data_IF_486078651944
#
_entry.id   IF_486078651944
#
_cell.length_a   1.000
_cell.length_b   1.000
_cell.length_c   1.000
_cell.angle_alpha   90.00
_cell.angle_beta   90.00
_cell.angle_gamma   90.00
#
_symmetry.space_group_name_H-M   'P 1'
#
loop_
_entity.id
_entity.type
_entity.pdbx_description
1 polymer ?
#
# COMPACT_ATOMS: atom_id res chain seq x y z
N UNK A 1 -67.97 41.51 -2.96
CA UNK A 1 -66.88 41.89 -3.87
C UNK A 1 -65.89 41.22 -2.91
N UNK A 2 -65.21 39.82 -3.78
CA UNK A 2 -64.51 38.91 -4.78
C UNK A 2 -62.96 40.00 -5.00
N UNK A 3 -62.03 39.74 -3.99
CA UNK A 3 -60.94 38.79 -4.70
C UNK A 3 -59.79 39.00 -4.40
N UNK A 4 -59.73 37.22 -3.63
CA UNK A 4 -58.51 36.53 -3.20
C UNK A 4 -57.45 36.34 -4.42
N UNK A 5 -56.37 36.73 -4.90
CA UNK A 5 -55.61 35.82 -5.83
C UNK A 5 -54.40 35.47 -5.44
N UNK A 6 -54.32 34.23 -4.68
CA UNK A 6 -53.24 33.57 -4.77
C UNK A 6 -52.38 32.69 -5.94
N UNK A 7 -51.60 33.48 -6.15
CA UNK A 7 -50.01 33.25 -7.18
C UNK A 7 -49.41 32.08 -6.36
N UNK A 8 -49.59 31.80 -6.49
CA UNK A 8 -48.82 29.91 -6.46
C UNK A 8 -48.05 29.45 -7.67
N UNK A 9 -46.95 30.41 -7.59
CA UNK A 9 -45.34 29.88 -8.33
C UNK A 9 -45.30 28.79 -7.68
N UNK A 10 -45.46 28.02 -9.19
CA UNK A 10 -44.90 26.43 -9.13
C UNK A 10 -42.99 26.60 -9.61
N UNK A 11 -42.45 26.77 -9.08
CA UNK A 11 -41.03 26.78 -9.15
C UNK A 11 -40.67 25.34 -9.34
N UNK A 12 -41.03 25.16 -10.62
CA UNK A 12 -40.89 23.80 -11.34
C UNK A 12 -39.06 24.34 -11.51
N UNK A 13 -38.26 23.59 -10.16
CA UNK A 13 -37.06 23.22 -10.09
C UNK A 13 -36.35 22.33 -10.99
N UNK A 14 -35.62 22.58 -12.12
CA UNK A 14 -35.26 21.90 -13.33
C UNK A 14 -34.11 21.27 -12.19
N UNK A 15 -34.26 19.89 -12.06
CA UNK A 15 -33.80 19.01 -11.54
C UNK A 15 -32.55 18.67 -12.62
N UNK A 16 -31.58 19.58 -12.53
CA UNK A 16 -30.43 19.37 -13.69
C UNK A 16 -30.10 18.25 -13.49
N UNK A 17 -30.08 17.29 -14.08
CA UNK A 17 -29.23 15.72 -14.18
C UNK A 17 -28.17 16.34 -14.58
N UNK A 18 -27.14 16.15 -13.18
CA UNK A 18 -25.59 16.27 -13.50
C UNK A 18 -25.21 14.90 -14.50
N UNK A 19 -24.80 15.25 -15.55
CA UNK A 19 -23.96 13.90 -16.17
C UNK A 19 -22.90 13.51 -15.16
N UNK A 20 -22.63 12.38 -15.17
CA UNK A 20 -21.73 11.76 -14.19
C UNK A 20 -20.49 12.19 -14.97
N UNK A 21 -19.75 13.14 -13.59
CA UNK A 21 -18.85 13.36 -14.25
C UNK A 21 -17.56 12.34 -13.99
N UNK A 22 -17.06 11.91 -15.23
CA UNK A 22 -15.94 11.42 -15.46
C UNK A 22 -14.35 11.48 -14.17
N UNK A 23 -14.34 12.71 -13.63
CA UNK A 23 -13.81 13.17 -12.65
C UNK A 23 -13.93 11.86 -11.37
N UNK A 24 -14.97 11.38 -11.22
CA UNK A 24 -14.97 10.15 -10.22
C UNK A 24 -15.03 9.24 -10.60
N UNK A 25 -14.88 8.40 -11.44
CA UNK A 25 -14.46 7.29 -12.17
C UNK A 25 -12.71 7.04 -12.44
N UNK A 26 -11.90 7.59 -11.29
CA UNK A 26 -10.35 7.12 -11.14
C UNK A 26 -10.40 5.67 -11.65
N UNK A 27 -9.76 4.78 -12.88
CA UNK A 27 -9.31 4.10 -13.00
C UNK A 27 -8.68 2.82 -11.86
N UNK A 28 -7.89 3.74 -10.99
CA UNK A 28 -6.87 3.48 -9.70
C UNK A 28 -8.21 2.61 -8.63
N UNK A 29 -9.43 3.24 -8.66
CA UNK A 29 -10.27 2.69 -8.11
C UNK A 29 -12.01 1.94 -8.36
N UNK A 30 -11.52 1.58 -9.42
CA UNK A 30 -12.75 1.31 -10.48
C UNK A 30 -13.36 0.14 -10.05
N UNK A 31 -12.70 -0.56 -8.96
CA UNK A 31 -13.49 -1.72 -8.14
C UNK A 31 -14.23 -1.20 -7.28
N UNK A 32 -14.33 -0.08 -6.81
CA UNK A 32 -15.06 0.21 -5.32
C UNK A 32 -15.99 1.42 -5.81
N UNK A 33 -17.02 1.68 -6.90
CA UNK A 33 -17.24 2.69 -7.54
C UNK A 33 -18.31 1.28 -7.63
N UNK A 34 -18.02 0.36 -7.83
CA UNK A 34 -19.54 -1.02 -8.36
C UNK A 34 -19.48 -1.39 -6.95
N UNK A 35 -20.48 -1.33 -5.88
CA UNK A 35 -20.47 -2.44 -5.59
C UNK A 35 -22.09 -3.44 -5.72
N UNK A 36 -22.77 -3.11 -6.42
CA UNK A 36 -23.76 -4.07 -7.19
C UNK A 36 -24.05 -3.76 -8.27
N UNK A 37 -25.00 -5.00 -8.78
CA UNK A 37 -25.02 -4.92 -11.00
C UNK A 37 -26.20 -4.20 -11.03
N UNK A 38 -26.69 -3.04 -10.01
CA UNK A 38 -27.56 -2.23 -10.37
C UNK A 38 -27.16 -0.87 -10.44
N UNK A 39 -25.91 -0.82 -10.19
CA UNK A 39 -25.47 0.70 -9.56
C UNK A 39 -24.73 1.77 -10.81
N UNK A 40 -24.35 1.43 -12.27
CA UNK A 40 -23.67 1.65 -13.24
C UNK A 40 -25.00 3.20 -13.95
N UNK A 41 -26.05 2.84 -13.31
CA UNK A 41 -26.90 4.06 -13.61
C UNK A 41 -26.96 4.75 -12.31
N UNK A 42 -26.01 4.68 -11.15
CA UNK A 42 -26.00 5.75 -9.90
C UNK A 42 -25.07 6.01 -9.70
N UNK A 43 -24.45 6.05 -11.18
CA UNK A 43 -23.33 7.44 -10.82
C UNK A 43 -24.09 8.53 -10.28
N UNK A 44 -24.34 8.80 -8.93
CA UNK A 44 -24.69 9.86 -8.66
C UNK A 44 -23.75 11.37 -8.77
N UNK A 45 -24.53 12.54 -9.28
CA UNK A 45 -24.12 13.28 -9.58
C UNK A 45 -23.07 14.21 -7.97
N UNK A 46 -22.11 14.37 -8.71
CA UNK A 46 -20.56 14.53 -7.43
C UNK A 46 -21.37 14.84 -5.95
N UNK A 47 -21.45 13.80 -5.43
CA UNK A 47 -22.19 13.67 -4.31
C UNK A 47 -21.80 15.28 -3.27
N UNK A 48 -22.34 16.06 -2.84
CA UNK A 48 -22.72 17.29 -2.17
C UNK A 48 -21.83 16.83 -0.83
N UNK A 49 -21.12 18.12 -0.79
CA UNK A 49 -20.11 17.48 0.76
C UNK A 49 -20.60 17.15 1.70
N UNK A 50 -20.16 15.80 1.87
CA UNK A 50 -20.24 15.03 3.24
C UNK A 50 -19.52 15.57 4.00
N UNK A 51 -19.35 14.79 5.83
CA UNK A 51 -18.30 15.47 6.55
C UNK A 51 -17.83 13.96 6.32
N UNK A 52 -16.31 14.25 6.14
CA UNK A 52 -15.60 12.96 5.49
C UNK A 52 -14.72 12.97 6.84
N UNK A 53 -14.49 11.31 8.20
CA UNK A 53 -14.06 11.27 9.04
C UNK A 53 -12.51 11.08 9.07
N UNK A 54 -12.04 10.32 7.72
CA UNK A 54 -10.54 9.96 7.76
C UNK A 54 -9.98 10.56 6.77
N UNK A 55 -10.60 11.21 5.97
CA UNK A 55 -10.09 11.67 4.71
C UNK A 55 -10.32 13.14 4.72
N UNK A 56 -9.61 14.35 6.03
CA UNK A 56 -10.30 15.06 6.59
C UNK A 56 -10.17 16.29 5.89
N UNK A 57 -9.08 16.10 4.84
CA UNK A 57 -8.71 17.38 3.99
C UNK A 57 -9.57 17.46 3.09
N UNK A 58 -10.91 16.30 2.20
CA UNK A 58 -11.61 16.42 1.42
C UNK A 58 -13.46 16.74 2.13
N UNK A 59 -13.24 17.27 3.28
CA UNK A 59 -14.57 17.87 4.18
C UNK A 59 -14.90 18.93 3.75
N UNK A 60 -16.27 19.10 3.07
CA UNK A 60 -16.94 20.52 2.61
C UNK A 60 -16.47 20.83 1.37
N UNK A 61 -15.78 19.93 0.95
CA UNK A 61 -14.70 20.44 -0.61
C UNK A 61 -15.80 19.36 -1.59
N UNK A 62 -15.99 19.49 -3.17
CA UNK A 62 -16.78 19.14 -4.15
C UNK A 62 -15.63 17.95 -4.18
N UNK A 63 -16.01 16.52 -3.66
CA UNK A 63 -14.87 15.54 -3.89
C UNK A 63 -15.72 14.22 -4.16
N UNK A 64 -14.70 13.09 -4.57
CA UNK A 64 -15.33 11.50 -5.21
C UNK A 64 -15.45 10.70 -4.15
N UNK A 65 -15.67 11.29 -3.14
CA UNK A 65 -15.96 10.39 -1.72
C UNK A 65 -17.41 10.07 -0.96
N UNK A 66 -17.69 9.66 -0.46
CA UNK A 66 -18.76 8.90 0.50
C UNK A 66 -18.50 8.59 1.36
N UNK A 67 -19.50 8.43 2.96
CA UNK A 67 -19.14 7.83 3.84
C UNK A 67 -18.75 6.29 3.60
N UNK A 68 -19.26 5.48 2.62
CA UNK A 68 -19.43 4.25 2.20
C UNK A 68 -17.43 4.15 1.53
N UNK A 69 -17.23 4.85 0.74
CA UNK A 69 -15.78 4.89 0.39
C UNK A 69 -14.80 5.18 1.50
N UNK A 70 -15.55 5.77 2.81
CA UNK A 70 -13.82 5.56 3.61
C UNK A 70 -13.96 4.26 4.12
N UNK A 71 -15.10 3.72 4.90
CA UNK A 71 -14.76 2.44 5.17
C UNK A 71 -13.86 1.15 4.30
N UNK A 72 -14.18 1.46 3.02
CA UNK A 72 -13.10 0.98 2.11
C UNK A 72 -11.70 0.69 2.31
N UNK A 73 -11.31 2.30 1.94
CA UNK A 73 -10.42 3.15 2.62
C UNK A 73 -9.43 2.48 3.35
N UNK A 74 -10.16 2.53 4.48
CA UNK A 74 -9.84 2.17 6.02
C UNK A 74 -9.37 0.86 5.92
N UNK A 75 -10.15 0.17 5.22
CA UNK A 75 -9.82 -1.60 5.38
C UNK A 75 -8.65 -1.62 4.32
N UNK A 76 -8.04 -0.95 3.75
CA UNK A 76 -7.32 -0.74 2.52
C UNK A 76 -6.11 -0.35 3.27
N UNK A 77 -5.93 0.49 4.15
CA UNK A 77 -5.11 1.14 5.64
C UNK A 77 -4.61 0.07 6.03
N UNK A 78 -5.58 -0.76 6.92
CA UNK A 78 -5.28 -1.79 7.87
C UNK A 78 -4.89 -2.50 7.22
N UNK A 79 -5.30 -3.04 6.12
CA UNK A 79 -4.52 -4.59 5.16
C UNK A 79 -2.97 -4.24 4.85
N UNK A 80 -2.74 -3.08 4.54
CA UNK A 80 -1.27 -2.52 4.31
C UNK A 80 -0.42 -2.41 5.71
N UNK A 81 -1.16 -2.04 6.89
CA UNK A 81 -0.38 -2.18 7.59
C UNK A 81 0.03 -3.51 8.11
N UNK A 82 -1.00 -4.79 7.97
CA UNK A 82 -0.64 -6.08 8.20
C UNK A 82 0.28 -6.59 7.96
N UNK A 83 0.26 -6.45 6.43
CA UNK A 83 1.15 -7.00 5.09
C UNK A 83 2.79 -6.48 6.09
N UNK A 84 2.91 -5.14 6.53
CA UNK A 84 4.03 -4.73 7.14
C UNK A 84 4.61 -5.13 8.52
N UNK A 85 3.96 -4.99 9.21
CA UNK A 85 3.64 -5.89 10.36
C UNK A 85 4.37 -7.53 10.50
N UNK A 86 3.40 -7.84 9.03
CA UNK A 86 3.93 -9.94 9.08
C UNK A 86 5.73 -9.63 8.39
N UNK A 87 5.24 -8.63 7.82
CA UNK A 87 7.03 -8.72 7.40
C UNK A 87 7.86 -8.22 8.31
N UNK A 88 7.95 -7.79 9.07
CA UNK A 88 8.65 -7.01 10.52
C UNK A 88 8.55 -8.62 11.14
N UNK A 89 8.01 -9.05 11.15
CA UNK A 89 7.56 -10.27 12.57
C UNK A 89 7.99 -11.18 11.57
N UNK A 90 8.19 -11.39 10.61
CA UNK A 90 9.32 -12.57 10.27
C UNK A 90 10.88 -12.56 10.63
N UNK A 91 11.12 -10.64 10.33
CA UNK A 91 11.92 -10.52 11.09
C UNK A 91 12.63 -10.59 12.21
N UNK A 92 11.91 -10.35 13.08
CA UNK A 92 11.63 -10.47 14.58
C UNK A 92 11.69 -12.11 15.19
N UNK A 93 11.23 -13.14 13.87
CA UNK A 93 11.45 -14.46 14.47
C UNK A 93 12.63 -15.21 13.80
N UNK A 94 13.25 -14.53 12.85
CA UNK A 94 14.57 -14.05 12.55
C UNK A 94 15.60 -14.57 13.62
N UNK A 95 15.45 -13.47 14.46
CA UNK A 95 15.99 -12.89 15.44
C UNK A 95 16.21 -13.97 16.30
N UNK A 96 14.82 -14.37 16.89
CA UNK A 96 14.68 -15.27 18.24
C UNK A 96 15.64 -16.63 17.64
N UNK A 97 15.25 -16.87 16.75
CA UNK A 97 16.60 -18.35 15.89
C UNK A 97 17.61 -18.27 15.91
N UNK A 98 18.26 -17.22 15.59
CA UNK A 98 19.60 -16.37 15.91
C UNK A 98 20.02 -16.88 17.33
N UNK A 99 19.13 -16.27 18.15
CA UNK A 99 19.64 -15.77 20.11
C UNK A 99 19.23 -17.69 20.56
N UNK A 100 17.99 -18.47 20.00
CA UNK A 100 18.07 -19.72 20.32
C UNK A 100 19.43 -20.78 19.84
N UNK A 101 19.90 -20.13 18.69
CA UNK A 101 21.78 -20.83 18.00
C UNK A 101 22.62 -20.27 19.19
N UNK A 102 22.81 -19.02 19.87
CA UNK A 102 23.36 -18.47 20.50
C UNK A 102 23.42 -19.17 21.59
N UNK A 103 22.51 -19.77 22.31
CA UNK A 103 21.86 -20.47 23.71
C UNK A 103 22.19 -21.91 23.18
N UNK A 104 22.73 -22.48 22.18
CA UNK A 104 22.92 -24.09 21.71
C UNK A 104 24.05 -24.40 22.12
N UNK A 105 24.46 -25.85 22.07
CA UNK A 105 25.43 -26.65 22.43
C UNK A 105 26.42 -26.29 20.77
N UNK A 106 25.83 -26.29 19.83
CA UNK A 106 26.32 -25.95 18.67
C UNK A 106 27.22 -24.48 18.23
N UNK A 107 26.92 -23.54 19.43
CA UNK A 107 27.65 -22.28 19.27
C UNK A 107 28.40 -22.20 20.30
N UNK A 108 28.17 -22.90 21.54
CA UNK A 108 29.45 -23.40 22.31
C UNK A 108 30.73 -24.21 21.86
N UNK A 109 30.63 -24.77 20.46
CA UNK A 109 31.44 -25.87 20.26
C UNK A 109 32.03 -25.10 18.79
N UNK A 110 31.60 -24.09 18.36
CA UNK A 110 31.96 -23.32 17.51
C UNK A 110 33.17 -22.69 17.61
N UNK A 111 33.73 -22.46 16.63
CA UNK A 111 34.99 -21.52 16.55
C UNK A 111 34.79 -20.02 17.15
N UNK A 112 35.63 -19.45 17.50
CA UNK A 112 35.73 -17.95 17.84
C UNK A 112 35.00 -16.83 17.09
N UNK A 113 35.67 -17.14 15.92
CA UNK A 113 35.03 -15.74 14.93
C UNK A 113 33.77 -16.62 14.84
N UNK A 114 33.12 -17.44 14.37
CA UNK A 114 31.82 -17.80 13.57
C UNK A 114 31.06 -17.16 15.18
N UNK A 115 31.23 -17.56 16.09
CA UNK A 115 30.80 -17.03 17.21
C UNK A 115 30.13 -15.53 17.46
N UNK A 116 31.17 -15.36 17.10
CA UNK A 116 31.21 -13.47 16.56
C UNK A 116 30.56 -13.25 15.47
N UNK A 117 30.82 -13.76 14.65
CA UNK A 117 29.68 -13.47 13.39
C UNK A 117 28.19 -13.42 13.58
N UNK A 118 28.23 -14.41 14.53
CA UNK A 118 26.53 -14.48 15.10
C UNK A 118 26.35 -13.18 16.02
N UNK A 119 27.21 -13.45 16.89
CA UNK A 119 26.92 -12.51 17.77
C UNK A 119 26.23 -10.80 16.98
N UNK A 120 27.55 -10.48 16.11
CA UNK A 120 27.37 -9.10 15.08
C UNK A 120 25.90 -9.32 14.08
N UNK A 121 25.78 -10.29 13.90
CA UNK A 121 23.88 -10.56 13.46
C UNK A 121 22.67 -10.48 13.87
N UNK A 122 23.16 -11.46 15.27
CA UNK A 122 21.86 -10.79 16.21
C UNK A 122 22.16 -8.70 16.58
N UNK A 123 23.17 -8.51 16.78
CA UNK A 123 23.00 -7.22 16.74
C UNK A 123 22.68 -6.27 15.71
N UNK A 124 23.19 -6.36 15.11
CA UNK A 124 22.66 -6.00 13.71
C UNK A 124 20.89 -6.06 13.23
N UNK A 125 20.46 -7.25 13.52
CA UNK A 125 19.23 -7.69 13.24
C UNK A 125 18.73 -6.89 14.17
N UNK A 126 19.04 -6.89 15.57
CA UNK A 126 17.99 -6.24 16.92
C UNK A 126 17.95 -4.36 16.53
N UNK A 127 19.12 -3.77 16.53
CA UNK A 127 19.44 -2.25 15.66
C UNK A 127 18.34 -2.06 14.46
N UNK A 128 18.13 -2.93 13.73
CA UNK A 128 16.98 -2.85 12.63
C UNK A 128 15.88 -3.17 12.78
N UNK A 129 15.64 -3.96 13.44
CA UNK A 129 14.35 -3.72 14.49
C UNK A 129 13.57 -2.75 15.39
N UNK A 130 14.60 -2.09 15.84
CA UNK A 130 14.74 -1.13 16.91
C UNK A 130 14.43 0.06 15.83
N UNK A 131 14.65 0.37 14.52
CA UNK A 131 14.01 1.50 13.85
C UNK A 131 12.97 1.05 12.85
N UNK A 132 12.03 0.47 12.96
CA UNK A 132 11.02 -0.42 12.00
C UNK A 132 10.14 0.98 12.13
N UNK A 133 9.77 0.63 13.86
CA UNK A 133 8.37 1.44 13.80
C UNK A 133 8.82 3.06 13.25
N UNK A 134 9.66 3.69 13.39
CA UNK A 134 9.56 5.48 12.81
C UNK A 134 9.67 5.16 11.35
N UNK A 135 10.29 4.00 10.85
CA UNK A 135 10.19 4.03 9.24
C UNK A 135 8.62 3.43 8.54
N UNK A 136 7.78 2.86 9.61
CA UNK A 136 6.76 1.76 9.16
C UNK A 136 5.40 3.40 9.13
N UNK A 137 5.75 4.27 10.55
CA UNK A 137 5.14 5.39 10.25
C UNK A 137 5.21 6.14 9.41
N UNK A 138 5.99 6.64 8.52
CA UNK A 138 5.95 7.13 7.40
C UNK A 138 5.69 6.84 6.46
N UNK A 139 6.03 5.74 5.95
CA UNK A 139 5.30 4.41 5.22
C UNK A 139 3.87 4.72 5.34
N UNK A 140 3.11 4.53 6.38
CA UNK A 140 1.81 4.83 6.68
C UNK A 140 1.16 5.60 6.49
N UNK A 141 1.83 6.99 6.82
CA UNK A 141 1.01 8.19 6.23
C UNK A 141 1.40 8.42 4.64
N UNK A 142 2.54 7.83 3.86
CA UNK A 142 2.22 7.75 2.59
C UNK A 142 1.48 7.31 1.81
N UNK A 143 0.97 6.11 2.44
CA UNK A 143 -0.54 5.17 2.24
C UNK A 143 -1.71 6.07 2.06
N UNK A 144 -1.60 6.32 3.43
CA UNK A 144 -3.02 7.31 3.90
C UNK A 144 -3.45 8.48 3.09
N UNK A 145 -2.15 9.17 2.27
CA UNK A 145 -2.32 10.17 1.11
C UNK A 145 -3.04 9.82 0.21
N UNK A 146 -2.47 8.44 -0.54
CA UNK A 146 -2.41 7.85 -1.61
C UNK A 146 -3.85 7.30 -1.31
N UNK A 147 -4.33 6.47 -0.19
CA UNK A 147 -5.74 6.07 -0.07
C UNK A 147 -6.84 7.15 -0.16
N UNK A 148 -6.33 8.32 0.48
CA UNK A 148 -7.48 9.71 0.31
C UNK A 148 -7.26 10.81 -1.35
N UNK A 149 -6.41 10.11 -1.76
CA UNK A 149 -6.36 10.43 -3.19
C UNK A 149 -7.51 10.30 -3.84
N UNK A 150 -8.19 9.03 -3.84
CA UNK A 150 -9.63 9.02 -4.30
C UNK A 150 -10.64 9.75 -4.14
N UNK A 151 -10.48 10.85 -3.39
CA UNK A 151 -11.25 11.98 -3.30
C UNK A 151 -11.11 12.85 -3.78
N UNK A 152 -9.69 13.01 -4.78
CA UNK A 152 -9.52 14.21 -5.34
C UNK A 152 -10.33 14.14 -6.89
N UNK A 153 -10.93 14.89 -7.58
CA UNK A 153 -11.77 15.39 -8.46
C UNK A 153 -10.97 15.28 -9.51
N UNK A 154 -9.72 16.07 -9.49
CA UNK A 154 -8.48 16.51 -10.80
C UNK A 154 -7.94 15.81 -10.76
N UNK A 155 -7.54 14.04 -10.45
CA UNK A 155 -7.05 13.02 -10.03
C UNK A 155 -6.69 12.97 -11.46
N UNK A 156 -6.56 13.06 -12.69
CA UNK A 156 -6.47 12.88 -14.10
C UNK A 156 -5.28 14.00 -14.26
N UNK A 157 -5.23 14.39 -13.59
CA UNK A 157 -3.75 15.95 -13.38
C UNK A 157 -2.93 15.49 -13.33
N UNK A 158 -2.53 14.22 -12.25
CA UNK A 158 -1.98 13.73 -11.27
C UNK A 158 -1.09 12.40 -12.19
N UNK A 159 -1.65 11.96 -13.10
CA UNK A 159 -1.64 10.38 -13.14
C UNK A 159 -1.00 10.57 -14.91
N UNK A 160 0.15 9.63 -14.94
CA UNK A 160 0.65 9.63 -16.10
C UNK A 160 -0.72 8.27 -16.87
N UNK A 161 -0.59 8.58 -18.44
CA UNK A 161 -1.92 7.54 -18.81
C UNK A 161 -0.97 6.90 -20.61
N UNK A 162 -1.09 6.05 -20.83
CA UNK A 162 -0.14 5.84 -22.06
C UNK A 162 -1.45 6.21 -23.45
N UNK A 163 -0.81 5.69 -24.36
CA UNK A 163 -1.69 6.23 -25.73
C UNK A 163 -3.22 5.54 -25.80
N UNK A 164 -3.55 4.39 -24.97
CA UNK A 164 -4.99 4.24 -25.18
C UNK A 164 -5.45 4.57 -23.52
N UNK A 165 -5.05 5.28 -23.05
CA UNK A 165 -5.81 6.12 -22.27
C UNK A 165 -6.19 5.66 -20.29
N UNK A 166 -5.24 4.36 -20.45
CA UNK A 166 -4.94 3.87 -19.14
C UNK A 166 -3.67 4.58 -18.48
N UNK A 167 -3.86 4.48 -16.91
CA UNK A 167 -3.10 4.78 -15.62
C UNK A 167 -1.84 3.96 -15.80
N UNK A 168 -0.58 4.82 -16.06
CA UNK A 168 0.48 3.84 -16.27
C UNK A 168 1.14 4.03 -14.95
N UNK A 169 1.05 5.05 -14.10
CA UNK A 169 1.84 5.60 -13.19
C UNK A 169 1.17 6.71 -12.10
N UNK A 170 1.51 7.25 -11.14
CA UNK A 170 1.30 8.43 -10.86
C UNK A 170 2.62 9.47 -10.64
N UNK A 171 2.23 10.55 -10.76
CA UNK A 171 3.09 11.72 -10.29
C UNK A 171 3.07 12.03 -9.44
N UNK A 172 4.13 12.09 -8.37
CA UNK A 172 4.55 12.02 -7.36
C UNK A 172 5.59 12.74 -7.03
N UNK A 173 5.13 14.12 -6.34
CA UNK A 173 6.22 15.17 -5.73
C UNK A 173 7.71 14.19 -5.50
N UNK A 174 8.91 15.08 -5.24
CA UNK A 174 9.89 14.31 -5.42
C UNK A 174 10.06 14.39 -3.37
N UNK A 175 9.60 15.37 -2.70
CA UNK A 175 9.63 15.74 -1.56
C UNK A 175 8.76 14.37 -0.77
N UNK A 176 7.62 13.85 -1.45
CA UNK A 176 7.49 12.84 -0.68
C UNK A 176 8.09 11.65 -0.74
N UNK A 177 9.08 10.97 -1.44
CA UNK A 177 10.06 10.24 -1.02
C UNK A 177 10.89 10.82 -0.37
N UNK A 178 11.61 11.84 -0.53
CA UNK A 178 12.17 12.59 0.45
C UNK A 178 11.87 12.27 2.14
N UNK A 179 10.60 12.48 2.49
CA UNK A 179 10.14 12.41 3.71
C UNK A 179 10.03 11.40 4.05
N UNK A 180 9.71 10.03 2.97
CA UNK A 180 9.64 8.64 3.48
C UNK A 180 11.34 8.16 3.67
N UNK A 181 12.20 9.00 2.89
CA UNK A 181 13.70 8.53 3.15
C UNK A 181 14.24 8.88 4.54
N UNK A 182 13.71 9.90 5.26
CA UNK A 182 14.04 10.37 6.35
C UNK A 182 13.31 9.43 7.14
N UNK A 183 12.61 8.87 7.54
CA UNK A 183 12.20 7.82 8.63
C UNK A 183 12.99 6.40 8.41
N UNK A 184 13.02 6.20 6.71
CA UNK A 184 13.60 4.62 6.67
C UNK A 184 14.94 4.53 6.24
N UNK A 185 15.51 5.35 5.86
CA UNK A 185 17.04 5.39 5.33
C UNK A 185 17.65 4.89 6.47
N UNK A 186 17.61 5.49 7.57
CA UNK A 186 18.21 4.66 8.75
C UNK A 186 18.03 3.05 8.74
N UNK A 187 16.65 2.41 8.81
CA UNK A 187 16.13 0.85 8.72
C UNK A 187 16.70 0.58 7.60
N UNK A 188 16.69 0.97 6.15
CA UNK A 188 17.48 0.08 5.59
C UNK A 188 18.38 -0.18 5.08
N UNK A 189 19.54 0.92 6.18
CA UNK A 189 20.81 0.66 6.34
C UNK A 189 21.04 -0.70 7.10
N UNK A 190 20.31 -0.18 8.85
CA UNK A 190 20.15 -1.04 9.25
C UNK A 190 19.87 -2.87 8.68
N UNK A 191 19.20 -2.74 8.15
CA UNK A 191 18.53 -4.25 7.42
C UNK A 191 19.33 -4.78 6.84
N UNK A 192 19.89 -4.02 5.64
CA UNK A 192 20.89 -4.50 4.57
C UNK A 192 22.74 -4.73 5.50
N UNK A 193 22.68 -3.98 6.60
CA UNK A 193 23.76 -4.31 7.15
C UNK A 193 23.79 -6.00 8.24
N UNK A 194 22.18 -5.72 8.25
CA UNK A 194 21.88 -6.95 8.97
C UNK A 194 22.61 -8.51 7.78
N UNK A 195 21.82 -7.70 6.93
CA UNK A 195 21.71 -9.53 6.12
C UNK A 195 23.22 -9.81 5.51
N UNK A 196 24.32 -9.16 5.20
CA UNK A 196 25.38 -8.65 4.80
C UNK A 196 25.84 -10.04 6.59
N UNK A 197 25.68 -9.40 7.64
CA UNK A 197 26.12 -9.91 8.90
C UNK A 197 25.76 -11.76 8.88
N UNK A 198 24.21 -11.83 8.62
CA UNK A 198 23.56 -12.54 8.97
C UNK A 198 24.16 -13.82 7.46
N UNK A 199 24.75 -13.11 6.44
CA UNK A 199 25.28 -14.11 5.38
C UNK A 199 26.62 -14.51 5.39
N UNK A 200 27.50 -13.61 6.42
CA UNK A 200 28.94 -14.19 7.01
C UNK A 200 28.65 -15.06 7.57
N UNK A 201 27.58 -15.27 8.83
CA UNK A 201 27.76 -16.13 9.77
C UNK A 201 27.15 -17.97 9.28
N UNK A 202 27.67 -18.81 9.40
CA UNK A 202 27.23 -20.11 9.27
C UNK A 202 26.42 -20.53 10.16
N UNK A 203 26.47 -19.91 11.44
CA UNK A 203 25.60 -20.60 12.73
C UNK A 203 23.80 -19.55 12.65
N UNK A 204 24.12 -18.42 11.71
CA UNK A 204 23.00 -17.23 11.76
C UNK A 204 21.96 -18.11 10.59
N UNK A 205 22.38 -18.58 9.59
CA UNK A 205 22.15 -19.26 8.05
C UNK A 205 21.29 -20.59 8.55
N UNK A 206 21.72 -21.66 10.16
CA UNK A 206 20.77 -22.50 10.20
C UNK A 206 19.30 -22.55 10.88
N UNK A 207 18.92 -21.30 11.15
CA UNK A 207 17.40 -20.96 11.22
C UNK A 207 16.36 -22.01 10.27
N UNK A 208 16.77 -22.21 9.14
CA UNK A 208 16.50 -22.33 8.14
C UNK A 208 14.99 -21.75 7.87
N UNK A 209 14.93 -20.67 8.40
CA UNK A 209 13.32 -19.61 8.36
C UNK A 209 13.85 -18.46 6.93
N UNK A 210 12.98 -18.08 5.94
CA UNK A 210 13.37 -17.28 5.14
C UNK A 210 13.35 -15.74 5.38
N UNK A 211 14.28 -14.87 5.37
CA UNK A 211 14.47 -14.19 5.33
C UNK A 211 13.16 -12.81 4.61
N UNK A 212 12.56 -11.49 4.98
CA UNK A 212 11.86 -10.77 4.76
C UNK A 212 12.59 -10.37 3.76
N UNK A 213 11.65 -9.40 2.50
CA UNK A 213 12.71 -8.73 0.92
C UNK A 213 12.45 -7.35 1.59
N UNK A 214 13.09 -6.74 2.47
CA UNK A 214 13.48 -5.26 2.52
C UNK A 214 14.03 -4.30 1.82
N UNK A 215 14.66 -4.84 0.09
CA UNK A 215 15.74 -4.32 -0.48
C UNK A 215 14.76 -2.84 -1.10
N UNK A 216 13.54 -2.85 -0.76
CA UNK A 216 13.09 -1.42 -1.04
C UNK A 216 13.39 -0.29 -0.41
N UNK A 217 14.10 -0.84 0.73
CA UNK A 217 14.68 0.35 1.77
C UNK A 217 15.82 0.83 1.60
N UNK A 218 16.57 -0.01 0.42
CA UNK A 218 17.91 -0.08 0.76
C UNK A 218 18.40 1.09 0.23
N UNK A 219 17.74 2.15 -0.72
CA UNK A 219 18.45 3.38 -0.89
C UNK A 219 17.22 4.21 -1.15
N UNK A 220 17.24 5.46 -1.05
CA UNK A 220 16.12 6.71 -1.76
C UNK A 220 15.70 6.23 -3.31
N UNK A 221 16.31 5.57 -3.65
CA UNK A 221 16.33 5.44 -5.22
C UNK A 221 15.26 4.53 -5.67
N UNK A 222 15.35 3.03 -4.70
CA UNK A 222 14.56 1.77 -4.76
C UNK A 222 13.08 2.09 -4.19
N UNK A 223 13.60 2.82 -2.82
CA UNK A 223 12.40 3.52 -2.37
C UNK A 223 11.43 4.19 -2.75
N UNK A 224 11.98 5.04 -3.49
CA UNK A 224 10.78 6.07 -4.31
C UNK A 224 10.03 5.52 -5.75
N UNK A 225 10.93 4.34 -6.21
CA UNK A 225 10.17 3.11 -7.08
C UNK A 225 9.62 2.42 -6.64
N UNK A 226 9.85 2.06 -5.15
CA UNK A 226 8.69 0.92 -4.91
C UNK A 226 7.67 1.67 -4.02
N UNK A 227 7.30 3.04 -3.64
CA UNK A 227 6.22 4.25 -3.37
C UNK A 227 5.56 4.03 -4.70
N UNK A 228 6.11 4.56 -6.04
CA UNK A 228 5.70 4.69 -7.10
C UNK A 228 4.93 3.78 -7.95
N UNK A 229 5.58 3.02 -8.13
CA UNK A 229 5.19 1.59 -9.24
C UNK A 229 4.09 0.57 -7.70
N UNK A 230 4.30 0.63 -6.76
CA UNK A 230 3.49 -0.66 -6.31
C UNK A 230 2.82 0.23 -4.82
N UNK A 231 2.86 1.16 -4.33
CA UNK A 231 2.05 1.78 -3.03
C UNK A 231 1.28 2.87 -4.30
N UNK A 232 1.65 3.57 -4.42
CA UNK A 232 0.97 4.73 -5.33
C UNK A 232 -0.10 4.29 -6.20
N UNK A 233 0.33 2.96 -6.85
CA UNK A 233 -0.75 2.16 -7.80
C UNK A 233 -1.47 1.07 -7.33
N UNK A 234 -1.40 1.24 -6.13
CA UNK A 234 -2.05 -0.18 -5.23
C UNK A 234 -2.84 0.39 -4.21
N UNK A 235 -3.79 1.69 -4.01
CA UNK A 235 -4.21 2.67 -3.21
C UNK A 235 -5.28 1.59 -2.73
N UNK A 236 -6.52 1.12 -3.34
CA UNK A 236 -6.82 0.21 -2.73
C UNK A 236 -7.59 -0.90 -3.85
N UNK A 237 -6.35 -2.29 -3.40
CA UNK A 237 -6.83 -3.15 -3.83
C UNK A 237 -7.45 -3.85 -3.37
N UNK A 238 -8.75 -3.91 -3.66
CA UNK A 238 -9.52 -5.16 -3.05
C UNK A 238 -9.03 -6.21 -3.76
N UNK A 239 -8.69 -7.51 -2.55
CA UNK A 239 -8.82 -8.71 -3.34
C UNK A 239 -10.43 -9.26 -4.32
N UNK A 240 -10.70 -8.60 -5.28
CA UNK A 240 -11.64 -8.78 -6.04
C UNK A 240 -11.23 -9.79 -6.45
N UNK A 241 -10.03 -10.65 -6.32
CA UNK A 241 -9.48 -12.11 -6.62
C UNK A 241 -10.00 -12.60 -5.60
N UNK A 242 -9.82 -12.49 -4.31
CA UNK A 242 -10.82 -13.36 -3.61
C UNK A 242 -11.86 -13.44 -3.49
N UNK A 243 -12.69 -12.70 -3.84
CA UNK A 243 -14.05 -12.84 -4.20
C UNK A 243 -14.34 -13.29 -5.61
N UNK A 244 -13.37 -13.35 -6.50
CA UNK A 244 -13.79 -13.99 -7.80
C UNK A 244 -12.76 -15.51 -7.67
N UNK A 245 -11.95 -15.94 -6.67
CA UNK A 245 -11.71 -16.91 -6.26
C UNK A 245 -13.24 -17.76 -5.34
N UNK A 246 -13.52 -17.17 -4.48
CA UNK A 246 -14.48 -17.58 -3.55
C UNK A 246 -15.66 -18.13 -4.94
N UNK A 247 -15.87 -17.36 -5.56
CA UNK A 247 -17.02 -17.51 -6.91
C UNK A 247 -16.58 -18.43 -7.78
N UNK A 248 -15.65 -18.99 -8.10
CA UNK A 248 -14.98 -19.71 -9.11
C UNK A 248 -14.83 -21.14 -7.88
N UNK A 249 -14.29 -20.73 -6.89
CA UNK A 249 -14.11 -22.18 -5.97
C UNK A 249 -15.66 -22.64 -5.25
N UNK A 250 -16.75 -21.93 -5.18
CA UNK A 250 -18.08 -22.63 -5.05
C UNK A 250 -18.69 -22.98 -6.34
N UNK A 251 -18.28 -22.23 -7.94
CA UNK A 251 -18.56 -22.97 -9.09
C UNK A 251 -18.04 -24.74 -9.27
N UNK A 252 -17.09 -25.03 -8.37
CA UNK A 252 -16.31 -26.31 -8.75
C UNK A 252 -16.52 -27.52 -8.08
N UNK A 253 -17.70 -27.17 -7.66
CA UNK A 253 -18.57 -28.81 -7.06
C UNK A 253 -19.52 -29.97 -8.23
N UNK A 254 -18.13 -30.18 -9.12
CA UNK A 254 -18.89 -31.63 -9.83
C UNK A 254 -17.53 -32.18 -10.64
N UNK A 255 -16.29 -32.36 -10.13
CA UNK A 255 -15.41 -33.70 -10.73
C UNK A 255 -14.37 -34.43 -9.73
N UNK A 256 -15.03 -35.25 -9.00
CA UNK A 256 -13.70 -36.18 -8.40
C UNK A 256 -12.79 -36.96 -9.71
N UNK A 257 -11.39 -36.42 -9.66
CA UNK A 257 -10.34 -37.12 -10.23
C UNK A 257 -9.66 -36.03 -10.23
N UNK A 258 -8.48 -35.72 -9.25
CA UNK A 258 -7.02 -35.76 -10.09
C UNK A 258 -6.44 -35.62 -8.50
N UNK A 259 -4.79 -36.33 -9.00
CA UNK A 259 -3.60 -36.78 -8.16
C UNK A 259 -3.23 -35.03 -8.33
N UNK A 260 -2.65 -35.45 -6.99
CA UNK A 260 -1.94 -34.55 -5.91
C UNK A 260 -0.08 -33.94 -6.94
N UNK A 261 -0.13 -33.13 -7.18
CA UNK A 261 1.15 -32.19 -7.94
C UNK A 261 1.33 -31.12 -6.63
N UNK A 262 2.44 -31.42 -6.37
CA UNK A 262 2.58 -30.37 -5.20
C UNK A 262 3.61 -28.86 -5.84
N UNK A 263 3.02 -27.78 -4.95
CA UNK A 263 3.36 -27.09 -5.56
C UNK A 263 5.00 -26.59 -5.29
N UNK A 264 5.40 -25.83 -6.67
CA UNK A 264 6.93 -25.37 -6.89
C UNK A 264 7.19 -24.17 -6.35
N UNK A 265 7.04 -23.81 -5.03
CA UNK A 265 6.99 -22.35 -4.80
C UNK A 265 7.88 -21.93 -3.49
N UNK A 266 9.18 -22.90 -3.76
CA UNK A 266 10.14 -23.00 -2.58
C UNK A 266 11.74 -22.32 -3.15
N UNK A 267 11.80 -22.32 -4.71
CA UNK A 267 13.06 -22.74 -5.14
C UNK A 267 13.64 -21.37 -5.44
N UNK A 268 13.73 -19.77 -4.60
CA UNK A 268 13.20 -18.58 -5.64
C UNK A 268 13.99 -17.70 -3.93
N UNK A 269 14.92 -17.96 -2.74
CA UNK A 269 14.63 -17.14 -2.04
C UNK A 269 15.95 -17.11 -1.69
N UNK A 270 17.38 -17.03 -2.45
CA UNK A 270 18.91 -16.86 -2.33
C UNK A 270 19.66 -16.17 -3.15
N UNK A 271 18.77 -15.63 -4.07
CA UNK A 271 19.19 -14.62 -5.38
C UNK A 271 19.43 -13.08 -5.19
N UNK A 272 20.42 -12.42 -4.92
CA UNK A 272 20.16 -10.88 -4.53
C UNK A 272 19.34 -10.56 -5.61
N UNK A 273 18.63 -10.02 -5.69
CA UNK A 273 17.57 -9.42 -6.30
C UNK A 273 18.34 -8.17 -7.99
N UNK A 274 17.89 -8.90 -8.48
CA UNK A 274 18.16 -8.33 -9.90
C UNK A 274 17.47 -6.62 -9.77
N UNK A 275 18.53 -5.69 -9.97
CA UNK A 275 17.72 -4.44 -10.30
C UNK A 275 16.43 -4.23 -11.00
N UNK A 276 15.52 -4.33 -11.18
CA UNK A 276 14.49 -3.79 -11.54
C UNK A 276 14.87 -2.43 -12.63
N UNK A 277 14.69 -2.85 -13.94
CA UNK A 277 15.04 -1.30 -14.87
C UNK A 277 14.28 -0.46 -14.55
N UNK A 278 14.92 0.47 -14.21
CA UNK A 278 14.29 1.96 -14.07
C UNK A 278 12.93 2.68 -14.69
N UNK A 279 11.87 2.12 -13.86
CA UNK A 279 10.21 2.60 -15.24
C UNK A 279 10.56 4.25 -15.07
N UNK A 280 11.02 4.57 -15.99
CA UNK A 280 10.46 6.21 -16.76
C UNK A 280 8.97 5.88 -17.32
N UNK A 281 8.09 6.62 -17.24
CA UNK A 281 7.30 7.09 -17.47
C UNK A 281 7.33 6.69 -19.47
N UNK A 282 6.53 5.80 -19.99
CA UNK A 282 6.76 5.02 -21.52
C UNK A 282 7.34 6.46 -22.06
N UNK A 283 8.14 6.74 -23.28
CA UNK A 283 8.04 8.06 -24.09
C UNK A 283 6.81 8.87 -24.84
N UNK A 284 5.63 7.59 -24.81
CA UNK A 284 4.37 7.87 -25.34
C UNK A 284 3.08 8.47 -24.08
N UNK A 285 3.80 8.29 -23.10
CA UNK A 285 3.03 8.37 -21.83
C UNK A 285 2.49 10.56 -21.90
N UNK A 286 1.33 10.51 -21.98
CA UNK A 286 1.06 12.19 -21.63
C UNK A 286 1.38 12.29 -20.48
N UNK A 287 2.34 13.39 -19.94
CA UNK A 287 2.71 13.93 -18.74
C UNK A 287 1.62 14.65 -18.00
N UNK A 288 1.82 14.39 -16.78
CA UNK A 288 0.92 14.59 -15.81
C UNK A 288 1.20 16.39 -15.54
N UNK A 289 -0.14 16.78 -15.26
CA UNK A 289 -0.16 18.42 -15.27
C UNK A 289 -0.07 18.85 -13.95
N UNK A 290 0.31 18.31 -12.63
CA UNK A 290 0.63 18.08 -11.43
C UNK A 290 0.97 17.04 -10.90
N UNK A 291 1.68 17.46 -9.63
CA UNK A 291 2.19 16.51 -9.17
C UNK A 291 1.87 16.14 -7.48
N UNK A 292 1.55 15.02 -7.22
CA UNK A 292 0.74 14.92 -6.03
C UNK A 292 1.28 14.69 -4.56
N UNK A 293 1.49 15.18 -3.47
CA UNK A 293 2.70 14.82 -2.16
C UNK A 293 1.70 14.14 -0.88
N UNK A 294 1.58 12.60 -1.40
CA UNK A 294 0.25 12.09 -0.40
C UNK A 294 1.29 11.77 0.74
N UNK A 295 2.70 12.03 1.03
CA UNK A 295 3.52 12.72 2.56
C UNK A 295 2.65 13.49 3.34
N UNK A 296 2.54 14.80 2.95
CA UNK A 296 1.89 15.66 3.45
C UNK A 296 0.37 15.35 3.25
N UNK A 297 -0.43 15.25 2.61
CA UNK A 297 -1.33 14.55 2.51
C UNK A 297 -2.18 13.87 3.71
N UNK A 298 -0.94 13.07 3.65
CA UNK A 298 -1.15 11.85 4.40
C UNK A 298 -1.15 12.02 6.43
N UNK A 299 0.01 13.21 6.59
CA UNK A 299 -0.36 13.60 7.82
C UNK A 299 -1.28 14.42 7.87
N UNK A 300 -2.15 14.81 7.30
CA UNK A 300 -4.03 15.99 7.39
C UNK A 300 -4.93 14.77 7.59
N UNK A 301 -4.90 13.18 7.43
CA UNK A 301 -5.53 12.27 7.42
C UNK A 301 -5.96 12.00 8.80
N UNK A 302 -7.10 11.48 9.49
CA UNK A 302 -7.57 10.86 11.00
C UNK A 302 -7.28 9.39 10.84
N UNK A 303 -6.70 8.77 9.39
CA UNK A 303 -5.54 7.12 9.64
C UNK A 303 -4.90 6.87 10.90
N UNK A 304 -5.45 6.93 12.58
CA UNK A 304 -4.71 6.78 13.33
C UNK A 304 -3.40 5.17 13.24
N UNK A 305 -2.20 5.61 13.25
CA UNK A 305 -1.41 4.98 13.47
C UNK A 305 -1.26 4.61 14.85
N UNK A 306 -2.61 3.67 15.09
CA UNK A 306 -1.98 2.71 16.46
C UNK A 306 -0.84 1.58 16.42
N UNK A 307 -0.06 1.70 16.83
CA UNK A 307 0.66 0.79 16.99
C UNK A 307 0.67 0.16 18.05
N UNK A 308 -0.15 -1.32 17.81
CA UNK A 308 -0.21 -2.55 18.91
C UNK A 308 1.47 -2.31 19.64
N UNK A 309 0.88 -2.06 21.27
CA UNK A 309 1.85 -2.25 22.43
C UNK A 309 2.44 -3.14 21.83
N UNK A 310 3.98 -3.18 22.27
CA UNK A 310 4.64 -4.20 22.52
C UNK A 310 5.00 -5.41 22.91
#
# INVERSE_FOLDING_TARGET
MWKSALLAVCAAQAVQREEPSFECMDPLFRGQWYTGDSDVAQLAPRPASEELQTCGLWSGRSSCCTANLEFLQRRAFVSRRLKLDADLQVLQSYLAAMEDVARSEAYVQAQEYEQKLLNRSIKATDEAISLAEPCLGRVMAFVAGMICFSCQPTWSAYVWRNGVGEVVGVNIKPESCIYVDRGCGPFGRAVRKAYLHIMESKLAKRSHKPLPDFSMYFSRVEMCQWLRNFLAMQPIVFEARSVQRRLAQNSTTSSPFRTAALPRAIARATALPTAAPRTQAPLEATKAALALDPAEDGLHTDFEVQFPPP
#
